data_IF_735217722216
#
_entry.id   IF_735217722216
#
_cell.length_a   1.000
_cell.length_b   1.000
_cell.length_c   1.000
_cell.angle_alpha   90.00
_cell.angle_beta   90.00
_cell.angle_gamma   90.00
#
_symmetry.space_group_name_H-M   'P 1'
#
loop_
_entity.id
_entity.type
_entity.pdbx_description
1 polymer ?
#
# COMPACT_ATOMS: atom_id res chain seq x y z
N UNK A 1 -7.75 2.19 -1.19
CA UNK A 1 -7.30 2.42 -0.31
C UNK A 1 -5.67 2.45 -0.27
N UNK A 2 -5.07 2.15 -1.61
CA UNK A 2 -3.29 1.86 -1.48
C UNK A 2 -2.83 3.83 -0.91
N UNK A 3 -3.42 4.56 -1.96
CA UNK A 3 -3.08 5.73 -1.85
C UNK A 3 -3.14 6.35 -0.20
N UNK A 4 -5.01 6.10 0.59
CA UNK A 4 -5.10 6.41 1.85
C UNK A 4 -3.61 5.60 2.52
N UNK A 5 -3.31 4.44 2.26
CA UNK A 5 -2.70 4.16 3.30
C UNK A 5 -0.40 4.40 3.17
N UNK A 6 -0.86 4.66 2.08
CA UNK A 6 0.79 5.39 1.65
C UNK A 6 0.69 7.01 2.01
N UNK A 7 -0.10 7.44 2.41
CA UNK A 7 -0.37 9.01 2.50
C UNK A 7 -0.08 9.88 1.45
N UNK A 8 -0.86 9.37 0.18
CA UNK A 8 -1.19 10.30 -0.92
C UNK A 8 -0.13 9.68 -2.24
N UNK A 9 0.85 8.69 -1.96
CA UNK A 9 2.28 8.63 -2.79
C UNK A 9 1.42 8.07 -3.99
N UNK A 10 2.07 8.61 -5.25
CA UNK A 10 1.73 8.20 -6.66
C UNK A 10 1.14 6.50 -7.15
N UNK A 11 0.48 5.84 -7.13
CA UNK A 11 0.33 4.74 -7.81
C UNK A 11 1.27 4.51 -8.93
N UNK A 12 1.58 3.50 -8.68
CA UNK A 12 2.93 2.54 -10.00
C UNK A 12 3.92 3.66 -9.75
N UNK A 13 4.29 4.99 -9.20
CA UNK A 13 5.22 6.07 -9.11
C UNK A 13 5.44 6.95 -10.76
N UNK A 14 6.53 6.70 -11.52
CA UNK A 14 7.28 7.46 -12.39
C UNK A 14 7.13 6.17 -13.91
N UNK A 15 6.41 5.23 -13.17
CA UNK A 15 5.74 3.94 -14.75
C UNK A 15 5.09 5.06 -15.49
N UNK A 16 5.52 4.93 -16.69
CA UNK A 16 4.26 5.13 -17.86
C UNK A 16 2.93 4.37 -18.11
N UNK A 17 2.11 4.79 -18.77
CA UNK A 17 0.86 4.33 -18.60
C UNK A 17 0.81 2.80 -19.23
N UNK A 18 1.89 2.67 -20.61
CA UNK A 18 1.90 1.78 -21.04
C UNK A 18 2.66 0.67 -20.25
N UNK A 19 3.62 0.93 -19.48
CA UNK A 19 4.47 -0.06 -18.83
C UNK A 19 3.48 -0.26 -17.53
N UNK A 20 2.64 0.32 -16.96
CA UNK A 20 1.43 -0.10 -15.66
C UNK A 20 0.59 -0.91 -16.37
N UNK A 21 0.02 -0.71 -17.60
CA UNK A 21 -0.42 -1.64 -18.06
C UNK A 21 -0.33 -3.32 -18.19
N UNK A 22 1.29 -3.01 -18.71
CA UNK A 22 2.12 -4.07 -19.00
C UNK A 22 2.58 -4.92 -17.71
N UNK A 23 2.56 -4.81 -16.82
CA UNK A 23 3.21 -5.04 -15.27
C UNK A 23 1.98 -5.75 -14.70
N UNK A 24 0.78 -4.93 -14.77
CA UNK A 24 -0.64 -5.62 -14.33
C UNK A 24 -1.24 -6.59 -15.31
N UNK A 25 -0.92 -6.69 -16.60
CA UNK A 25 -1.30 -8.19 -17.19
C UNK A 25 -0.01 -9.46 -16.69
N UNK A 26 1.46 -8.70 -16.28
CA UNK A 26 1.83 -9.53 -15.88
C UNK A 26 1.35 -10.07 -14.33
N UNK A 27 0.71 -9.87 -14.07
CA UNK A 27 0.31 -9.86 -12.68
C UNK A 27 1.12 -9.23 -11.42
N UNK A 28 1.53 -7.87 -11.72
CA UNK A 28 2.16 -7.32 -11.01
C UNK A 28 1.25 -6.44 -10.02
N UNK A 29 1.45 -6.23 -8.88
CA UNK A 29 0.28 -5.61 -7.94
C UNK A 29 0.99 -4.47 -7.14
N UNK A 30 0.92 -3.86 -6.87
CA UNK A 30 1.61 -2.68 -6.01
C UNK A 30 1.86 -3.25 -4.21
N UNK A 31 2.79 -3.03 -4.10
CA UNK A 31 3.48 -3.62 -2.50
C UNK A 31 3.01 -2.82 -1.25
N UNK A 32 2.87 -3.35 -0.76
CA UNK A 32 2.59 -2.89 0.96
C UNK A 32 2.88 -1.68 1.18
N UNK A 33 2.36 -0.69 1.73
CA UNK A 33 3.41 0.62 2.12
C UNK A 33 3.61 0.88 3.16
N UNK A 34 4.83 1.41 3.69
CA UNK A 34 5.11 1.28 5.52
C UNK A 34 4.25 1.36 5.98
N UNK A 35 4.33 0.73 6.96
CA UNK A 35 3.18 0.52 8.78
C UNK A 35 1.70 -0.40 7.72
N UNK A 36 1.94 -0.83 6.37
CA UNK A 36 0.44 -1.18 6.47
C UNK A 36 0.54 -2.85 7.34
N UNK A 37 -1.07 -3.11 7.85
CA UNK A 37 -1.24 -4.09 8.44
C UNK A 37 -1.50 -5.02 7.05
N UNK A 38 -0.84 -6.39 7.30
CA UNK A 38 -0.86 -7.50 6.09
C UNK A 38 -2.46 -7.90 5.83
N UNK A 39 -3.60 -7.71 6.74
CA UNK A 39 -4.84 -7.78 6.32
C UNK A 39 -5.31 -6.34 5.56
N UNK A 40 -4.66 -5.22 5.39
CA UNK A 40 -5.33 -4.29 4.97
C UNK A 40 -4.70 -4.37 3.59
N UNK A 41 -3.65 -5.29 3.14
CA UNK A 41 -2.86 -5.11 1.86
C UNK A 41 -3.64 -6.72 1.37
N UNK A 42 -3.71 -7.62 1.60
CA UNK A 42 -4.35 -8.79 1.22
C UNK A 42 -5.97 -7.97 0.66
N UNK A 43 -6.56 -7.80 1.22
CA UNK A 43 -7.75 -6.68 1.36
C UNK A 43 -7.86 -6.08 -0.62
N UNK A 44 -6.39 -5.38 -0.57
CA UNK A 44 -6.16 -4.57 -1.66
C UNK A 44 -5.76 -5.95 -2.95
N UNK A 45 -5.31 -6.83 -2.52
CA UNK A 45 -5.24 -7.54 -3.80
C UNK A 45 -6.15 -8.27 -4.11
N UNK A 46 -7.03 -8.62 -2.82
CA UNK A 46 -8.49 -9.33 -3.48
C UNK A 46 -9.24 -7.88 -4.45
N UNK A 47 -9.33 -6.68 -4.30
CA UNK A 47 -9.96 -5.83 -4.87
C UNK A 47 -9.06 -5.71 -6.49
N UNK A 48 -7.89 -6.14 -6.75
CA UNK A 48 -6.76 -6.19 -7.75
C UNK A 48 -7.07 -8.02 -8.60
N UNK A 49 -7.89 -8.29 -8.16
CA UNK A 49 -7.88 -9.60 -9.02
C UNK A 49 -8.22 -9.63 -10.33
N UNK A 50 -7.51 -10.39 -11.16
CA UNK A 50 -7.22 -10.43 -12.83
C UNK A 50 -8.99 -10.90 -12.88
N UNK A 51 -9.56 -11.64 -12.57
CA UNK A 51 -10.67 -11.98 -12.80
C UNK A 51 -11.45 -11.27 -12.07
N UNK A 52 -12.61 -10.28 -12.60
CA UNK A 52 -13.97 -9.40 -12.40
C UNK A 52 -14.98 -10.16 -11.01
N UNK A 53 -15.07 -11.20 -11.17
CA UNK A 53 -16.01 -12.06 -10.52
C UNK A 53 -15.51 -12.79 -9.22
N UNK A 54 -13.58 -12.87 -9.00
CA UNK A 54 -13.46 -13.01 -7.60
C UNK A 54 -13.29 -11.64 -6.75
N UNK A 55 -13.68 -10.53 -7.08
CA UNK A 55 -12.75 -9.23 -6.49
C UNK A 55 -14.29 -9.43 -5.42
N UNK A 56 -14.01 -8.60 -4.67
CA UNK A 56 -15.21 -8.53 -3.44
C UNK A 56 -15.74 -7.66 -3.64
N UNK A 57 -17.34 -7.80 -3.35
CA UNK A 57 -18.42 -6.51 -3.73
C UNK A 57 -17.97 -5.91 -2.07
N UNK A 58 -18.64 -4.49 -2.71
CA UNK A 58 -18.84 -3.41 -2.03
C UNK A 58 -19.13 -3.33 -0.36
N UNK A 59 -20.16 -4.91 -0.51
CA UNK A 59 -20.71 -4.63 1.58
C UNK A 59 -19.67 -5.92 1.93
N UNK A 60 -18.81 -6.58 1.01
CA UNK A 60 -18.15 -7.38 1.77
C UNK A 60 -16.71 -6.55 2.04
N UNK A 61 -16.50 -6.03 1.69
CA UNK A 61 -15.37 -4.60 1.78
C UNK A 61 -15.50 -3.82 3.20
N UNK A 62 -16.79 -3.22 2.66
CA UNK A 62 -16.92 -2.61 4.32
C UNK A 62 -17.37 -3.52 5.76
N UNK A 63 -18.14 -4.45 5.26
CA UNK A 63 -17.94 -5.63 6.62
C UNK A 63 -16.44 -6.16 7.26
N UNK A 64 -15.42 -6.28 6.00
CA UNK A 64 -13.93 -6.55 6.58
C UNK A 64 -13.63 -5.41 7.06
N UNK A 65 -13.51 -3.84 6.66
CA UNK A 65 -13.18 -2.81 7.12
C UNK A 65 -13.50 -2.88 8.80
N UNK A 66 -14.95 -2.45 8.98
CA UNK A 66 -15.93 -2.45 10.06
C UNK A 66 -15.51 -3.35 11.12
N UNK A 67 -14.84 -4.96 10.78
CA UNK A 67 -14.15 -6.14 11.63
C UNK A 67 -12.75 -5.48 12.29
N UNK A 68 -12.00 -4.91 10.98
CA UNK A 68 -10.44 -4.58 11.19
C UNK A 68 -10.76 -3.04 12.55
N UNK A 69 -11.49 -2.49 12.12
CA UNK A 69 -11.72 -1.11 12.86
C UNK A 69 -12.54 -1.62 14.47
N UNK A 70 -13.13 -2.60 15.02
CA UNK A 70 -13.32 -3.06 15.93
C UNK A 70 -12.50 -3.87 16.67
N UNK A 71 -11.53 -4.52 15.98
CA UNK A 71 -10.74 -5.19 16.29
C UNK A 71 -9.09 -5.04 16.04
N UNK A 72 -8.70 -3.23 16.70
CA UNK A 72 -7.24 -3.01 16.42
C UNK A 72 -6.19 -4.17 16.39
N UNK A 73 -6.29 -5.03 17.21
CA UNK A 73 -5.40 -5.63 17.60
C UNK A 73 -5.12 -6.68 16.15
N UNK A 74 -5.86 -6.88 15.31
CA UNK A 74 -5.71 -7.32 14.19
C UNK A 74 -4.95 -6.50 12.83
N UNK A 75 -4.89 -5.04 13.05
CA UNK A 75 -3.77 -4.25 12.74
C UNK A 75 -2.26 -4.43 12.55
N UNK A 76 -2.21 -5.25 14.36
CA UNK A 76 -0.72 -4.83 14.29
C UNK A 76 0.31 -5.92 13.73
N UNK A 77 -0.39 -6.24 13.09
CA UNK A 77 0.25 -7.40 12.18
C UNK A 77 0.71 -6.80 10.25
N UNK A 78 2.14 -6.43 10.97
CA UNK A 78 2.54 -5.35 9.81
C UNK A 78 3.64 -6.05 8.88
N UNK A 79 3.35 -5.89 7.65
CA UNK A 79 4.38 -6.81 6.66
C UNK A 79 5.87 -6.54 7.56
N UNK A 80 6.18 -6.97 7.74
CA UNK A 80 7.66 -6.98 7.93
C UNK A 80 8.33 -6.76 6.50
N UNK A 81 9.21 -5.34 6.16
CA UNK A 81 9.97 -5.45 4.68
C UNK A 81 10.12 -6.59 4.49
N UNK A 82 9.69 -6.64 3.12
CA UNK A 82 10.77 -7.77 2.30
C UNK A 82 11.74 -6.40 1.55
N UNK A 83 12.96 -6.97 2.47
CA UNK A 83 14.22 -6.13 2.02
C UNK A 83 15.10 -7.44 1.89
N UNK A 84 14.82 -8.49 1.41
CA UNK A 84 15.42 -9.53 1.13
C UNK A 84 15.50 -10.63 -0.07
N UNK A 85 14.24 -10.65 -0.64
CA UNK A 85 13.73 -12.12 -1.47
C UNK A 85 13.87 -11.48 -3.26
N UNK A 86 13.70 -10.06 -3.22
CA UNK A 86 14.01 -10.01 -4.80
C UNK A 86 15.50 -10.29 -5.45
N UNK A 87 16.07 -11.09 -5.01
CA UNK A 87 17.41 -11.25 -5.81
C UNK A 87 17.65 -12.54 -6.40
N UNK A 88 16.54 -13.11 -6.59
CA UNK A 88 16.33 -14.65 -6.85
C UNK A 88 15.92 -14.79 -7.98
N UNK A 89 15.07 -13.64 -8.59
CA UNK A 89 14.20 -13.73 -10.15
C UNK A 89 14.88 -12.71 -10.78
N UNK A 90 16.07 -12.79 -11.75
CA UNK A 90 17.34 -12.17 -12.70
C UNK A 90 16.11 -11.04 -13.61
N UNK A 91 15.34 -10.19 -12.99
CA UNK A 91 14.83 -9.62 -13.49
C UNK A 91 14.52 -7.93 -13.17
N UNK A 92 14.98 -6.83 -13.04
CA UNK A 92 15.38 -5.70 -13.35
C UNK A 92 14.15 -4.78 -13.90
N UNK A 93 12.60 -4.90 -13.61
CA UNK A 93 11.97 -4.08 -14.14
C UNK A 93 12.01 -2.66 -14.02
N UNK A 94 12.62 -1.76 -14.68
CA UNK A 94 13.16 -0.61 -14.93
C UNK A 94 12.03 0.43 -14.21
N UNK A 95 12.33 1.14 -13.38
CA UNK A 95 11.93 2.54 -12.83
C UNK A 95 11.71 1.74 -10.79
N UNK A 96 12.32 0.80 -10.88
CA UNK A 96 12.36 0.65 -8.93
C UNK A 96 13.38 1.33 -8.86
N UNK A 97 13.60 2.53 -9.05
CA UNK A 97 14.86 4.07 -8.19
C UNK A 97 13.97 3.75 -6.72
N UNK A 98 14.47 3.35 -5.92
CA UNK A 98 14.37 2.94 -4.92
C UNK A 98 14.93 4.71 -4.39
N UNK A 99 14.19 5.83 -4.31
CA UNK A 99 14.31 6.52 -3.42
C UNK A 99 14.24 6.60 -2.24
N UNK A 100 15.06 6.60 -1.34
CA UNK A 100 15.22 6.64 0.00
C UNK A 100 13.67 7.76 0.33
N UNK A 101 13.17 6.92 1.60
CA UNK A 101 12.22 8.51 1.91
C UNK A 101 12.75 9.34 2.39
N UNK A 102 12.49 10.42 1.65
CA UNK A 102 13.54 11.35 1.35
C UNK A 102 12.73 12.65 2.26
N UNK A 103 13.63 12.94 3.46
CA UNK A 103 13.49 13.94 4.44
C UNK A 103 12.02 14.32 4.79
N UNK A 104 11.38 14.81 3.77
CA UNK A 104 9.87 15.75 3.44
C UNK A 104 8.44 14.89 4.13
N UNK A 105 8.55 13.84 3.99
CA UNK A 105 7.68 12.71 5.05
C UNK A 105 8.07 12.66 6.64
N UNK A 106 9.08 12.46 7.03
CA UNK A 106 9.47 12.89 8.61
C UNK A 106 9.32 14.29 9.01
N UNK A 107 9.58 15.11 8.72
CA UNK A 107 8.81 16.79 8.09
C UNK A 107 7.48 16.68 8.71
N UNK A 108 6.56 16.35 7.67
CA UNK A 108 5.09 16.41 7.56
C UNK A 108 4.77 15.64 8.75
N UNK A 109 5.26 13.94 9.38
CA UNK A 109 4.68 13.83 10.58
C UNK A 109 5.26 14.23 11.69
N UNK A 110 6.67 15.16 11.90
CA UNK A 110 6.97 16.13 13.23
C UNK A 110 5.80 17.14 12.79
N UNK A 111 5.53 17.61 12.33
CA UNK A 111 4.52 19.03 11.79
C UNK A 111 3.23 18.68 12.30
N UNK A 112 3.19 17.28 12.15
CA UNK A 112 1.72 17.12 12.81
C UNK A 112 1.48 17.06 14.27
N UNK A 113 2.70 16.31 14.55
CA UNK A 113 3.07 15.98 16.39
C UNK A 113 3.53 17.36 17.81
N UNK A 114 3.60 18.29 16.34
CA UNK A 114 3.89 19.77 17.19
C UNK A 114 2.47 20.56 17.68
N UNK A 115 1.33 20.32 16.32
CA UNK A 115 0.35 20.88 16.88
C UNK A 115 -0.59 20.36 17.84
N UNK A 116 0.11 21.59 19.24
CA UNK A 116 -1.11 21.44 20.24
C UNK A 116 -2.37 21.82 19.93
N UNK A 117 -3.30 21.29 21.03
CA UNK A 117 -4.69 21.08 20.86
C UNK A 117 -5.29 22.46 20.81
N UNK A 118 -5.65 22.84 20.00
CA UNK A 118 -6.55 24.33 19.82
C UNK A 118 -7.41 24.11 21.11
N UNK A 119 -7.34 25.68 21.84
CA UNK A 119 -7.44 25.52 23.42
C UNK A 119 -8.74 26.76 22.51
N UNK A 120 -9.91 26.16 22.90
CA UNK A 120 -11.35 26.93 22.57
C UNK A 120 -11.35 27.96 23.71
#
# INVERSE_FOLDING_TARGET
>A
MWEVVSYGERPYWDMSNQDVMTAVEQDYRLPPPMDCPMVLHQLMLECWMKERNLRPKFSRIVSTLDKLLRNAASLKVVTSTYSGDLLRLGGTLPGHNRKSPDSSQEIIRQQMSQTLPIRV
#
